data_IF_308693763905
#
_entry.id   IF_308693763905
#
_cell.length_a   1.000
_cell.length_b   1.000
_cell.length_c   1.000
_cell.angle_alpha   90.00
_cell.angle_beta   90.00
_cell.angle_gamma   90.00
#
_symmetry.space_group_name_H-M   'P 1'
#
loop_
_entity.id
_entity.type
_entity.pdbx_description
1 polymer ?
#
# COMPACT_ATOMS: atom_id res chain seq x y z
N UNK A 1 9.32 16.30 7.08
CA UNK A 1 10.62 16.73 7.76
C UNK A 1 11.49 17.06 6.71
N UNK A 2 12.71 18.09 6.85
CA UNK A 2 13.74 18.64 6.00
C UNK A 2 14.89 17.76 6.15
N UNK A 3 15.35 17.39 4.42
CA UNK A 3 17.16 16.21 4.56
C UNK A 3 17.21 17.46 3.73
N UNK A 4 18.91 16.69 3.83
CA UNK A 4 19.84 17.48 2.45
C UNK A 4 20.25 15.77 2.25
N UNK A 5 20.08 16.00 1.01
CA UNK A 5 20.64 14.61 -0.04
C UNK A 5 21.33 14.79 -1.29
N UNK A 6 22.62 14.64 -1.37
CA UNK A 6 23.35 14.49 -2.95
C UNK A 6 22.39 13.85 -3.69
N UNK A 7 21.78 14.40 -4.83
CA UNK A 7 21.05 13.47 -5.93
C UNK A 7 21.63 13.74 -7.08
N UNK A 8 21.69 13.11 -8.26
CA UNK A 8 22.40 13.33 -9.44
C UNK A 8 21.47 14.34 -10.24
N UNK A 9 21.84 15.03 -10.56
CA UNK A 9 21.01 16.69 -10.88
C UNK A 9 20.55 15.87 -12.50
N UNK A 10 20.60 15.69 -13.10
CA UNK A 10 20.06 15.22 -14.46
C UNK A 10 18.69 14.27 -14.03
N UNK A 11 18.93 13.31 -13.06
CA UNK A 11 17.78 12.51 -12.54
C UNK A 11 16.45 13.25 -11.72
N UNK A 12 16.97 14.14 -10.75
CA UNK A 12 16.03 15.17 -10.29
C UNK A 12 15.37 15.73 -11.43
N UNK A 13 16.10 16.54 -12.12
CA UNK A 13 15.60 17.58 -13.22
C UNK A 13 14.31 16.53 -14.06
N UNK A 14 14.67 15.11 -14.57
CA UNK A 14 13.82 14.48 -15.08
C UNK A 14 12.65 13.97 -14.33
N UNK A 15 12.91 13.47 -13.15
CA UNK A 15 11.94 13.26 -12.50
C UNK A 15 10.60 14.70 -11.96
N UNK A 16 11.14 15.99 -12.16
CA UNK A 16 10.72 16.97 -12.34
C UNK A 16 9.64 17.22 -13.40
N UNK A 17 10.52 16.86 -14.42
CA UNK A 17 9.96 17.30 -15.94
C UNK A 17 8.44 16.10 -16.02
N UNK A 18 9.31 15.20 -15.64
CA UNK A 18 7.76 13.95 -15.73
C UNK A 18 7.01 14.18 -15.01
N UNK A 19 6.67 14.53 -13.38
CA UNK A 19 5.82 14.95 -12.63
C UNK A 19 5.21 16.24 -12.86
N UNK A 20 5.42 17.25 -13.82
CA UNK A 20 5.18 18.71 -14.25
C UNK A 20 4.90 19.57 -12.79
N UNK A 21 5.55 19.06 -12.12
CA UNK A 21 5.52 19.61 -10.37
C UNK A 21 6.47 21.16 -10.85
N UNK A 22 6.04 21.97 -9.84
CA UNK A 22 7.36 23.25 -9.75
C UNK A 22 8.20 23.07 -9.20
N UNK A 23 8.42 22.21 -8.63
CA UNK A 23 8.98 22.42 -7.05
C UNK A 23 9.97 20.98 -7.44
N UNK A 24 10.93 20.67 -6.57
CA UNK A 24 12.04 19.48 -6.74
C UNK A 24 11.27 18.99 -5.64
N UNK A 25 11.26 19.59 -4.32
CA UNK A 25 11.06 18.38 -2.91
C UNK A 25 9.48 17.87 -3.15
N UNK A 26 8.26 18.15 -3.86
CA UNK A 26 7.23 17.64 -3.83
C UNK A 26 7.14 17.06 -5.33
N UNK A 27 8.10 17.27 -6.46
CA UNK A 27 8.32 15.99 -7.18
C UNK A 27 9.17 14.38 -6.85
N UNK A 28 10.08 14.70 -5.90
CA UNK A 28 10.85 13.99 -5.25
C UNK A 28 10.04 13.18 -3.94
N UNK A 29 9.30 13.65 -3.44
CA UNK A 29 8.24 13.27 -2.50
C UNK A 29 6.88 12.62 -3.31
N UNK A 30 6.54 12.96 -4.28
CA UNK A 30 5.82 11.51 -5.02
C UNK A 30 6.19 10.71 -5.72
N UNK A 31 7.54 10.55 -6.24
CA UNK A 31 8.34 9.84 -6.71
C UNK A 31 8.41 8.56 -5.74
N UNK A 32 9.07 8.57 -4.54
CA UNK A 32 9.45 8.06 -3.05
C UNK A 32 8.13 7.36 -3.20
N UNK A 33 6.56 7.96 -2.92
CA UNK A 33 5.50 7.77 -2.65
C UNK A 33 4.83 6.73 -3.94
N UNK A 34 5.28 6.70 -5.26
CA UNK A 34 4.72 5.65 -5.75
C UNK A 34 5.93 4.48 -6.06
N UNK A 35 7.23 4.52 -5.72
CA UNK A 35 7.99 3.53 -5.83
C UNK A 35 7.12 2.97 -4.64
N UNK A 36 7.69 3.20 -3.44
CA UNK A 36 6.91 2.15 -1.97
C UNK A 36 5.71 1.80 -2.52
N UNK A 37 4.52 2.49 -3.28
CA UNK A 37 3.36 1.67 -3.56
C UNK A 37 3.42 0.73 -4.29
N UNK A 38 4.50 0.80 -5.50
CA UNK A 38 5.01 -0.12 -6.46
C UNK A 38 5.52 -1.35 -5.50
N UNK A 39 6.27 -1.24 -4.55
CA UNK A 39 7.16 -2.45 -3.80
C UNK A 39 6.38 -2.58 -3.36
N UNK A 40 5.20 -2.49 -2.64
CA UNK A 40 4.03 -2.83 -1.74
C UNK A 40 3.65 -4.00 -2.75
N UNK A 41 2.76 -3.48 -3.60
CA UNK A 41 2.15 -3.86 -5.07
C UNK A 41 2.99 -5.59 -5.39
N UNK A 42 4.23 -5.54 -5.68
CA UNK A 42 5.13 -5.84 -6.00
C UNK A 42 5.17 -7.56 -5.10
N UNK A 43 5.13 -7.09 -3.49
CA UNK A 43 5.56 -7.97 -2.22
C UNK A 43 3.95 -8.86 -2.43
N UNK A 44 2.89 -7.91 -2.51
CA UNK A 44 1.64 -8.77 -2.60
C UNK A 44 1.40 -9.92 -4.18
N UNK A 45 2.16 -9.49 -4.64
CA UNK A 45 2.43 -10.62 -6.33
C UNK A 45 3.42 -12.06 -5.75
N UNK A 46 4.45 -11.43 -5.02
CA UNK A 46 4.82 -12.29 -4.67
C UNK A 46 4.61 -13.15 -4.19
N UNK A 47 3.79 -13.12 -3.23
CA UNK A 47 2.47 -14.27 -2.26
C UNK A 47 1.74 -14.39 -2.83
N UNK A 48 1.07 -13.99 -4.24
CA UNK A 48 0.02 -14.24 -4.64
C UNK A 48 0.21 -15.88 -5.05
N UNK A 49 1.29 -16.47 -5.82
CA UNK A 49 1.76 -17.30 -6.14
C UNK A 49 1.65 -18.52 -5.01
N UNK A 50 2.18 -17.98 -3.92
CA UNK A 50 2.01 -18.67 -2.88
C UNK A 50 1.05 -19.14 -2.00
N UNK A 51 -0.18 -18.43 -2.26
CA UNK A 51 -1.46 -18.45 -1.63
C UNK A 51 -2.07 -19.03 -2.61
N UNK A 52 -2.74 -20.16 -1.92
CA UNK A 52 -3.85 -21.09 -2.67
C UNK A 52 -5.15 -20.36 -2.01
N UNK A 53 -5.83 -18.97 -3.19
CA UNK A 53 -7.12 -18.78 -2.74
C UNK A 53 -7.58 -19.39 -3.21
N UNK A 54 -8.76 -20.36 -1.89
CA UNK A 54 -9.81 -21.54 -2.04
C UNK A 54 -11.27 -20.53 -2.12
N UNK A 55 -11.84 -20.37 -3.51
CA UNK A 55 -13.01 -19.59 -4.01
C UNK A 55 -14.10 -19.77 -3.36
N UNK A 56 -13.80 -19.66 -1.59
CA UNK A 56 -14.74 -20.30 -0.93
C UNK A 56 -15.32 -18.86 -0.27
N UNK A 57 -15.63 -17.94 -0.74
CA UNK A 57 -15.97 -16.41 -0.20
C UNK A 57 -17.69 -16.05 0.09
N UNK A 58 -18.49 -16.71 -0.28
CA UNK A 58 -19.58 -16.99 -0.29
C UNK A 58 -19.53 -17.59 1.52
N UNK A 59 -18.93 -18.93 1.46
CA UNK A 59 -18.98 -19.48 2.31
C UNK A 59 -18.59 -18.53 3.90
N UNK A 60 -17.56 -18.03 3.88
CA UNK A 60 -16.65 -17.00 4.53
C UNK A 60 -17.86 -15.91 5.24
N UNK A 61 -18.51 -15.39 4.53
CA UNK A 61 -19.43 -14.25 4.19
C UNK A 61 -20.47 -14.68 5.20
N UNK A 62 -21.12 -16.11 4.73
CA UNK A 62 -22.48 -16.77 6.15
C UNK A 62 -21.94 -17.39 6.92
N UNK A 63 -20.83 -17.77 7.16
CA UNK A 63 -20.19 -18.09 8.04
C UNK A 63 -20.68 -17.29 9.65
N UNK A 64 -21.49 -17.87 10.12
CA UNK A 64 -21.92 -16.81 11.77
C UNK A 64 -20.64 -16.83 12.77
N UNK A 65 -20.10 -15.94 13.04
CA UNK A 65 -18.95 -15.82 13.80
C UNK A 65 -20.14 -16.65 14.99
N UNK A 66 -19.42 -17.35 15.88
CA UNK A 66 -20.08 -18.40 17.10
C UNK A 66 -20.42 -16.96 18.00
N UNK A 67 -22.02 -17.25 17.81
CA UNK A 67 -21.89 -15.85 19.16
C UNK A 67 -21.56 -16.30 20.24
N UNK A 68 -20.82 -15.12 20.87
CA UNK A 68 -20.31 -14.95 22.26
C UNK A 68 -21.14 -15.37 22.87
N UNK A 69 -21.71 -16.71 23.01
CA UNK A 69 -22.52 -17.65 24.34
C UNK A 69 -21.99 -16.82 25.73
N UNK A 70 -22.08 -15.37 26.38
CA UNK A 70 -22.26 -15.45 27.56
C UNK A 70 -21.35 -13.49 27.89
N UNK A 71 -22.92 -13.08 28.14
CA UNK A 71 -23.79 -13.29 29.34
C UNK A 71 -25.07 -12.76 29.38
N UNK A 72 -26.52 -13.23 29.68
CA UNK A 72 -27.42 -12.13 30.50
C UNK A 72 -27.71 -10.93 30.55
N UNK A 73 -28.62 -10.52 29.43
CA UNK A 73 -29.67 -9.34 30.08
C UNK A 73 -30.75 -9.48 30.52
N UNK A 74 -30.46 -9.22 32.02
CA UNK A 74 -31.22 -9.27 33.69
C UNK A 74 -32.48 -8.28 33.37
N UNK A 75 -33.67 -8.73 33.20
CA UNK A 75 -34.41 -7.81 33.66
C UNK A 75 -34.91 -7.44 35.35
#
# INVERSE_FOLDING_TARGET
MRTTLDIDKEVLDEVVRLKGERGKSKAVTKALQDYVRRKKIEKLWSLAGRIDLVDNWYELRHMEPPMSTSGTYRG
#
